data_IF_415412658080
#
_entry.id   IF_415412658080
#
_cell.length_a   1.000
_cell.length_b   1.000
_cell.length_c   1.000
_cell.angle_alpha   90.00
_cell.angle_beta   90.00
_cell.angle_gamma   90.00
#
_symmetry.space_group_name_H-M   'P 1'
#
loop_
_entity.id
_entity.type
_entity.pdbx_description
1 polymer ?
#
# COMPACT_ATOMS: atom_id res chain seq x y z
N UNK A 1 -14.29 27.51 -5.71
CA UNK A 1 -13.58 27.51 -4.70
C UNK A 1 -13.81 25.65 -3.94
N UNK A 2 -12.67 25.11 -4.14
CA UNK A 2 -12.60 23.74 -3.81
C UNK A 2 -12.43 23.54 -2.29
N UNK A 3 -13.41 22.88 -1.45
CA UNK A 3 -13.04 22.32 -0.59
C UNK A 3 -12.69 21.07 0.24
N UNK A 4 -12.09 20.46 1.45
CA UNK A 4 -11.53 19.90 1.86
C UNK A 4 -12.68 19.76 3.04
N UNK A 5 -13.36 18.35 3.57
CA UNK A 5 -14.63 18.59 4.54
C UNK A 5 -14.16 17.68 5.42
N UNK A 6 -14.03 18.15 7.16
CA UNK A 6 -14.01 17.08 8.23
C UNK A 6 -15.07 17.07 8.80
N UNK A 7 -16.26 15.98 9.24
CA UNK A 7 -17.11 16.03 10.09
C UNK A 7 -16.89 15.42 11.06
N UNK A 8 -17.64 15.53 12.13
CA UNK A 8 -17.93 15.08 13.78
C UNK A 8 -19.48 14.12 13.71
N UNK A 9 -19.22 12.85 13.74
CA UNK A 9 -20.92 12.59 13.49
C UNK A 9 -21.06 11.60 14.81
N UNK A 10 -22.16 12.30 15.30
CA UNK A 10 -22.51 11.34 16.83
C UNK A 10 -22.45 9.61 16.66
N UNK A 11 -22.30 8.81 16.99
CA UNK A 11 -22.18 7.24 16.91
C UNK A 11 -23.46 6.86 17.48
N UNK A 12 -24.08 6.86 18.33
CA UNK A 12 -25.74 6.49 18.16
C UNK A 12 -26.69 7.11 17.57
N UNK A 13 -26.53 8.43 16.89
CA UNK A 13 -27.75 8.72 16.27
C UNK A 13 -27.44 9.06 14.61
N UNK A 14 -25.97 9.27 14.13
CA UNK A 14 -25.73 9.12 13.24
C UNK A 14 -25.90 11.41 12.85
N UNK A 15 -25.98 12.00 13.70
CA UNK A 15 -26.16 13.35 13.87
C UNK A 15 -25.02 14.20 13.22
N UNK A 16 -24.56 14.90 12.29
CA UNK A 16 -23.78 15.73 12.37
C UNK A 16 -23.32 16.49 13.39
N UNK A 17 -22.24 16.30 14.58
CA UNK A 17 -22.33 17.79 15.44
C UNK A 17 -21.63 18.47 15.14
N UNK A 18 -20.63 18.88 14.18
CA UNK A 18 -19.99 19.98 14.00
C UNK A 18 -19.56 19.50 12.31
N UNK A 19 -19.43 20.70 11.24
CA UNK A 19 -18.59 20.48 10.28
C UNK A 19 -17.65 21.56 9.83
N UNK A 20 -16.57 21.07 9.25
CA UNK A 20 -15.07 22.09 9.17
C UNK A 20 -14.46 22.09 7.89
N UNK A 21 -14.92 22.91 7.17
CA UNK A 21 -14.12 22.77 5.90
C UNK A 21 -12.97 23.99 5.55
N UNK A 22 -12.06 22.88 4.70
CA UNK A 22 -10.88 23.98 4.59
C UNK A 22 -10.88 24.19 2.79
N UNK A 23 -10.87 25.27 3.00
CA UNK A 23 -10.53 26.24 1.59
C UNK A 23 -9.56 25.74 0.68
N UNK A 24 -9.25 25.27 -0.28
CA UNK A 24 -7.85 24.86 -1.49
C UNK A 24 -8.36 25.36 -2.36
N UNK A 25 -6.95 26.27 -3.37
CA UNK A 25 -7.11 26.68 -4.53
C UNK A 25 -7.21 25.13 -5.27
N UNK A 26 -6.60 24.32 -5.13
CA UNK A 26 -6.64 23.26 -6.15
C UNK A 26 -6.93 21.97 -5.23
N UNK A 27 -7.22 20.93 -5.97
CA UNK A 27 -6.62 19.37 -5.50
C UNK A 27 -5.91 18.49 -5.65
N UNK A 28 -4.95 17.99 -4.72
CA UNK A 28 -4.08 16.89 -5.50
C UNK A 28 -4.64 15.81 -6.47
N UNK A 29 -3.96 15.19 -7.61
CA UNK A 29 -4.22 14.76 -8.70
C UNK A 29 -3.58 12.67 -8.04
N UNK A 30 -4.23 12.44 -8.51
CA UNK A 30 -3.61 10.45 -8.47
C UNK A 30 -4.65 9.34 -8.96
N UNK A 31 -4.00 8.66 -9.08
CA UNK A 31 -5.26 7.24 -9.75
C UNK A 31 -6.69 7.54 -9.44
N UNK A 32 -6.94 6.44 -10.52
CA UNK A 32 -8.63 7.00 -10.54
C UNK A 32 -9.45 6.46 -9.33
N UNK A 33 -8.73 5.53 -8.43
CA UNK A 33 -9.85 5.50 -7.49
C UNK A 33 -9.16 6.10 -6.03
N UNK A 34 -8.08 7.29 -5.83
CA UNK A 34 -7.94 8.26 -5.20
C UNK A 34 -9.02 9.35 -4.95
N UNK A 35 -8.53 9.80 -3.67
CA UNK A 35 -9.81 10.84 -3.10
C UNK A 35 -8.94 11.67 -2.27
N UNK A 36 -8.54 12.85 -2.42
CA UNK A 36 -8.19 13.95 -1.49
C UNK A 36 -8.23 13.91 -0.21
N UNK A 37 -9.25 13.56 0.53
CA UNK A 37 -9.95 12.79 1.85
C UNK A 37 -9.62 11.40 1.74
N UNK A 38 -8.45 10.77 1.45
CA UNK A 38 -8.15 9.46 1.95
C UNK A 38 -7.22 8.93 3.25
N UNK A 39 -6.69 9.94 3.60
CA UNK A 39 -6.08 9.80 4.70
C UNK A 39 -7.02 9.87 5.81
N UNK A 40 -7.05 8.87 7.04
CA UNK A 40 -7.99 8.52 8.25
C UNK A 40 -7.12 9.84 9.15
N UNK A 41 -8.12 10.31 9.99
CA UNK A 41 -7.92 11.26 11.14
C UNK A 41 -7.72 10.76 12.37
N UNK A 42 -6.58 11.02 13.02
CA UNK A 42 -5.96 10.45 13.89
C UNK A 42 -6.78 11.52 15.18
N UNK A 43 -6.91 10.96 16.50
CA UNK A 43 -7.54 11.52 17.48
C UNK A 43 -6.91 10.34 19.26
N UNK A 44 -7.17 11.39 19.79
CA UNK A 44 -6.49 10.90 21.31
C UNK A 44 -7.42 11.26 22.46
N UNK A 45 -8.92 11.20 22.05
CA UNK A 45 -10.53 11.42 22.16
C UNK A 45 -10.40 13.21 22.69
N UNK A 46 -9.55 13.66 22.93
CA UNK A 46 -9.66 15.40 22.87
C UNK A 46 -9.38 16.14 22.12
N UNK A 47 -8.28 15.92 20.77
CA UNK A 47 -8.30 16.36 19.51
C UNK A 47 -8.54 15.39 18.38
N UNK A 48 -8.71 16.21 17.05
CA UNK A 48 -8.83 15.32 16.09
C UNK A 48 -7.80 15.74 14.91
N UNK A 49 -6.92 15.26 14.48
CA UNK A 49 -5.74 15.72 13.40
C UNK A 49 -5.80 15.22 12.44
N UNK A 50 -5.95 15.85 11.24
CA UNK A 50 -6.62 15.90 9.94
C UNK A 50 -5.21 16.19 8.92
N UNK A 51 -5.02 15.37 8.19
CA UNK A 51 -4.21 15.21 6.93
C UNK A 51 -4.56 15.33 5.45
N UNK A 52 -4.39 15.93 5.00
CA UNK A 52 -4.70 16.29 3.37
C UNK A 52 -3.75 16.95 2.62
N UNK A 53 -3.26 15.86 1.98
CA UNK A 53 -1.89 16.02 0.35
C UNK A 53 -2.49 17.85 -0.07
N UNK A 54 -3.39 18.22 -0.28
CA UNK A 54 -3.34 19.31 -0.83
C UNK A 54 -3.57 20.29 0.22
N UNK A 55 -3.37 20.34 1.37
CA UNK A 55 -3.02 21.10 2.52
C UNK A 55 -2.14 20.98 3.24
N UNK A 56 -1.59 20.09 4.14
CA UNK A 56 -0.99 19.80 5.39
C UNK A 56 -2.22 19.27 5.84
N UNK A 57 -1.33 19.62 7.41
CA UNK A 57 -2.07 19.14 8.65
C UNK A 57 -2.66 20.22 9.49
N UNK A 58 -3.97 19.51 10.07
CA UNK A 58 -4.72 20.65 10.81
C UNK A 58 -5.39 19.66 11.83
N UNK A 59 -5.75 20.33 13.01
CA UNK A 59 -5.62 20.14 14.74
C UNK A 59 -7.46 20.87 14.70
N UNK A 60 -8.12 19.73 15.52
CA UNK A 60 -9.11 20.97 15.73
C UNK A 60 -9.22 20.12 17.18
N UNK A 61 -10.17 20.47 18.07
CA UNK A 61 -10.64 20.13 19.60
C UNK A 61 -11.57 19.11 19.22
N UNK A 62 -12.96 18.71 20.56
CA UNK A 62 -13.64 17.89 20.28
C UNK A 62 -14.94 18.84 19.63
N UNK A 63 -14.84 20.05 19.96
CA UNK A 63 -15.96 21.25 19.33
C UNK A 63 -15.82 21.27 18.52
N UNK A 64 -14.36 21.13 17.39
CA UNK A 64 -14.57 21.19 16.14
C UNK A 64 -13.81 22.97 15.91
N UNK A 65 -13.03 23.22 17.50
CA UNK A 65 -12.38 24.49 17.46
C UNK A 65 -11.12 24.16 16.76
N UNK A 66 -10.46 24.64 15.85
CA UNK A 66 -9.14 24.70 15.55
C UNK A 66 -7.89 24.98 16.26
N UNK A 67 -7.17 24.61 16.83
CA UNK A 67 -6.18 24.61 17.43
C UNK A 67 -4.75 24.97 17.06
N UNK A 68 -4.13 24.42 15.79
CA UNK A 68 -3.50 24.90 15.31
C UNK A 68 -3.16 23.93 13.77
N UNK A 69 -2.67 24.91 13.03
CA UNK A 69 -2.66 24.14 11.09
C UNK A 69 -0.96 24.30 10.74
N UNK A 70 -0.65 23.65 10.00
CA UNK A 70 0.37 23.46 9.09
C UNK A 70 0.52 23.00 7.68
N UNK A 71 0.16 24.36 6.47
CA UNK A 71 0.37 24.26 5.53
C UNK A 71 1.17 23.62 4.80
N UNK A 72 1.13 22.47 3.94
CA UNK A 72 2.44 22.07 3.44
C UNK A 72 2.30 22.45 1.43
N UNK A 73 3.06 22.32 0.96
CA UNK A 73 2.92 22.33 -0.52
C UNK A 73 2.11 21.21 -0.66
N UNK A 74 1.17 21.21 -2.21
CA UNK A 74 0.43 19.93 -2.62
C UNK A 74 1.44 19.00 -3.30
N UNK A 75 1.03 17.76 -2.83
CA UNK A 75 1.39 16.16 -3.10
C UNK A 75 1.53 15.95 -4.09
N UNK A 76 2.16 15.22 -4.85
CA UNK A 76 2.46 14.63 -6.02
C UNK A 76 3.26 13.24 -6.43
N UNK A 77 2.03 12.24 -6.29
CA UNK A 77 2.78 10.97 -6.93
C UNK A 77 1.75 10.14 -7.53
N UNK A 78 2.06 8.83 -7.91
CA UNK A 78 0.90 8.31 -8.50
C UNK A 78 0.06 7.52 -7.91
N UNK A 79 -0.11 7.29 -6.52
CA UNK A 79 -1.26 7.16 -6.09
C UNK A 79 -1.95 8.06 -5.17
N UNK A 80 -1.73 9.47 -5.65
CA UNK A 80 -2.00 10.59 -4.60
C UNK A 80 -1.87 10.19 -3.53
N UNK A 81 -2.09 10.94 -1.96
CA UNK A 81 -1.60 10.89 -1.16
C UNK A 81 -2.53 9.81 0.11
N UNK A 82 -2.42 8.81 0.41
CA UNK A 82 -3.16 8.23 1.60
C UNK A 82 -2.75 7.83 2.54
N UNK A 83 -1.61 8.54 3.25
CA UNK A 83 -0.85 8.24 4.39
C UNK A 83 -1.94 8.94 5.69
N UNK A 84 -1.41 8.37 6.44
CA UNK A 84 -2.50 8.86 7.66
C UNK A 84 -1.46 9.45 8.68
N UNK A 85 -2.15 10.67 9.30
CA UNK A 85 -1.32 10.84 10.61
C UNK A 85 -1.50 10.26 12.00
N UNK A 86 -0.52 9.85 12.27
CA UNK A 86 -0.86 9.01 13.59
C UNK A 86 -0.11 10.29 15.24
N UNK A 87 -0.88 9.88 16.33
CA UNK A 87 -0.66 9.92 17.67
C UNK A 87 0.03 9.07 18.41
N UNK A 88 1.26 10.03 18.89
CA UNK A 88 2.09 9.25 20.33
C UNK A 88 2.50 9.88 21.13
N UNK A 89 2.61 9.69 22.28
CA UNK A 89 2.68 10.41 23.10
C UNK A 89 2.17 11.84 23.54
N UNK A 90 2.83 12.93 23.04
CA UNK A 90 2.80 14.23 23.03
C UNK A 90 3.14 14.23 21.60
N UNK A 91 3.39 13.49 20.58
CA UNK A 91 3.84 13.64 19.17
C UNK A 91 2.57 13.71 18.39
N UNK A 92 2.32 14.24 17.22
CA UNK A 92 1.57 13.70 16.00
C UNK A 92 3.04 13.36 15.14
N UNK A 93 3.22 12.09 14.41
CA UNK A 93 3.89 11.69 13.48
C UNK A 93 3.15 11.60 11.98
N UNK A 94 3.65 12.32 10.73
CA UNK A 94 3.39 12.02 9.44
C UNK A 94 4.09 11.78 8.60
N UNK A 95 4.51 10.19 7.99
CA UNK A 95 4.90 10.18 6.80
C UNK A 95 4.63 10.71 5.39
N UNK A 96 5.62 11.48 4.78
CA UNK A 96 4.85 11.96 3.64
C UNK A 96 5.90 11.70 2.35
N UNK A 97 5.45 10.66 1.81
CA UNK A 97 6.10 10.62 0.49
C UNK A 97 5.63 10.82 -0.57
N UNK A 98 6.27 11.79 -1.36
CA UNK A 98 5.55 12.17 -2.97
C UNK A 98 6.97 12.73 -3.42
N UNK A 99 7.06 13.33 -4.81
CA UNK A 99 7.54 14.01 -5.55
C UNK A 99 7.93 15.29 -5.18
N UNK A 100 7.52 16.21 -4.56
CA UNK A 100 7.91 17.53 -4.11
C UNK A 100 8.93 17.51 -2.56
N UNK A 101 8.09 16.94 -1.71
CA UNK A 101 8.93 17.17 -0.16
C UNK A 101 8.97 15.74 0.54
N UNK A 102 9.77 15.25 0.36
CA UNK A 102 9.87 13.67 0.89
C UNK A 102 10.38 13.59 2.23
N UNK A 103 9.78 13.35 3.42
CA UNK A 103 9.88 13.48 4.64
C UNK A 103 8.97 12.26 5.68
N UNK A 104 9.41 12.29 6.84
CA UNK A 104 8.89 12.22 7.96
C UNK A 104 8.98 13.53 8.96
N UNK A 105 7.65 14.21 9.75
CA UNK A 105 8.10 14.81 10.33
C UNK A 105 7.12 14.52 11.60
N UNK A 106 8.00 15.42 13.12
CA UNK A 106 6.68 15.16 14.08
C UNK A 106 6.27 16.59 14.64
N UNK A 107 5.35 16.89 15.21
CA UNK A 107 5.14 18.26 15.87
C UNK A 107 4.37 17.59 17.20
N UNK A 108 4.57 18.87 18.02
CA UNK A 108 4.02 18.35 19.54
C UNK A 108 2.56 18.70 18.85
N UNK A 109 1.57 17.36 19.81
CA UNK A 109 -0.17 17.82 19.40
C UNK A 109 -0.71 18.81 19.90
N UNK A 110 -0.36 19.35 21.17
CA UNK A 110 -0.74 20.41 21.58
C UNK A 110 -0.94 21.81 20.78
N UNK A 111 0.48 21.90 20.11
CA UNK A 111 0.75 23.40 19.66
C UNK A 111 1.06 22.96 18.31
N UNK A 112 0.96 22.01 17.95
CA UNK A 112 1.58 21.93 16.34
C UNK A 112 3.21 22.44 15.78
N UNK A 113 3.71 22.61 16.97
CA UNK A 113 5.80 22.95 17.02
C UNK A 113 5.98 21.79 16.19
N UNK A 114 7.08 22.25 15.66
CA UNK A 114 7.93 21.30 14.94
C UNK A 114 8.91 20.41 16.03
N UNK A 115 9.23 19.13 16.35
CA UNK A 115 9.74 18.71 17.53
C UNK A 115 11.20 18.29 16.53
N UNK A 116 11.15 17.54 15.29
CA UNK A 116 11.79 17.06 14.54
C UNK A 116 11.32 16.68 13.13
N UNK A 117 12.19 16.96 11.93
CA UNK A 117 11.44 16.70 10.60
C UNK A 117 12.88 15.72 9.94
N UNK A 118 12.80 14.87 8.87
CA UNK A 118 13.93 13.85 8.27
C UNK A 118 13.39 13.38 7.10
N UNK A 119 14.30 14.07 6.47
CA UNK A 119 14.29 14.20 4.72
C UNK A 119 14.37 12.62 4.60
N UNK A 120 13.39 12.25 3.73
CA UNK A 120 14.07 10.93 3.07
C UNK A 120 14.96 11.12 1.51
N UNK A 121 16.37 10.59 1.57
CA UNK A 121 16.67 10.46 0.68
C UNK A 121 16.58 9.55 -0.74
N UNK A 122 15.98 8.29 -0.04
CA UNK A 122 14.86 7.43 -1.06
C UNK A 122 14.80 8.17 -2.62
N UNK A 123 15.13 7.73 -3.71
CA UNK A 123 14.41 8.29 -5.06
C UNK A 123 13.45 7.68 -4.90
N UNK A 124 12.51 9.10 -5.07
CA UNK A 124 10.69 8.51 -5.50
C UNK A 124 10.75 8.86 -6.87
N UNK A 125 10.28 7.70 -7.43
CA UNK A 125 10.03 7.67 -8.81
C UNK A 125 8.17 7.73 -9.13
N UNK A 126 8.07 8.29 -10.31
CA UNK A 126 6.44 8.53 -10.45
C UNK A 126 5.38 7.15 -9.99
N UNK A 127 5.88 6.00 -10.70
CA UNK A 127 5.61 4.85 -10.03
C UNK A 127 4.97 4.00 -8.63
N UNK A 128 5.89 4.97 -7.83
CA UNK A 128 5.59 4.59 -6.32
C UNK A 128 4.58 5.71 -5.54
N UNK A 129 3.51 4.50 -4.70
CA UNK A 129 2.58 5.21 -4.13
C UNK A 129 2.80 5.83 -2.81
N UNK A 130 3.90 4.98 -2.18
CA UNK A 130 4.09 5.61 -0.92
C UNK A 130 2.68 6.38 0.28
N UNK A 131 2.15 5.16 0.40
CA UNK A 131 0.79 5.79 1.31
C UNK A 131 0.88 4.91 2.53
N UNK A 132 2.00 3.99 2.91
CA UNK A 132 1.76 3.19 4.15
C UNK A 132 1.74 4.13 5.14
N UNK A 133 0.97 4.07 6.69
CA UNK A 133 1.29 4.83 7.93
C UNK A 133 2.54 4.66 8.63
N UNK A 134 2.38 5.23 9.08
CA UNK A 134 3.70 5.08 10.34
C UNK A 134 2.80 4.66 11.45
N UNK A 135 3.51 3.54 12.19
CA UNK A 135 3.54 2.19 13.59
C UNK A 135 4.52 2.71 14.29
N UNK A 136 4.42 2.82 15.79
CA UNK A 136 5.17 2.95 16.65
C UNK A 136 4.72 1.67 17.56
N UNK A 137 6.35 0.76 17.87
CA UNK A 137 6.39 -0.49 18.15
C UNK A 137 8.07 -0.13 19.28
N UNK A 138 8.17 -0.26 20.84
CA UNK A 138 9.69 -0.27 21.34
C UNK A 138 9.80 1.15 21.21
N UNK A 139 9.57 2.27 21.46
CA UNK A 139 10.04 3.53 20.95
C UNK A 139 10.33 3.65 19.63
N UNK A 140 10.17 2.70 18.60
CA UNK A 140 10.53 3.09 17.56
C UNK A 140 9.66 3.90 16.68
N UNK A 141 10.13 4.41 16.01
CA UNK A 141 8.46 4.76 14.45
C UNK A 141 9.10 3.51 13.32
N UNK A 142 8.43 2.48 12.95
CA UNK A 142 8.56 1.89 11.71
C UNK A 142 7.37 2.34 10.47
N UNK A 143 8.38 2.77 9.45
CA UNK A 143 8.03 2.99 8.05
C UNK A 143 8.36 2.20 7.18
N UNK A 144 7.29 1.69 6.18
CA UNK A 144 7.81 1.10 5.03
C UNK A 144 7.77 2.10 3.57
N UNK A 145 8.56 2.42 3.06
CA UNK A 145 8.56 3.54 1.93
C UNK A 145 9.18 2.62 1.02
N UNK A 146 9.13 3.62 -0.15
CA UNK A 146 9.34 2.84 -1.55
C UNK A 146 10.82 2.20 -1.67
N UNK A 147 11.56 2.37 -0.48
CA UNK A 147 13.04 1.45 -1.03
C UNK A 147 13.56 0.82 0.50
N UNK A 148 12.37 0.91 0.94
CA UNK A 148 12.80 0.39 2.49
C UNK A 148 11.76 -0.03 3.77
N UNK A 149 12.03 -1.16 4.50
CA UNK A 149 11.30 -0.62 5.62
C UNK A 149 12.27 -0.41 6.38
N UNK A 150 12.08 0.67 7.36
CA UNK A 150 12.80 1.48 8.43
C UNK A 150 12.22 1.57 9.69
N UNK A 151 13.24 1.85 10.62
CA UNK A 151 12.76 2.22 12.28
C UNK A 151 13.59 3.49 12.30
N UNK A 152 13.08 4.05 12.83
CA UNK A 152 13.72 6.10 13.27
C UNK A 152 13.61 5.61 15.09
N UNK A 153 14.28 6.19 15.96
CA UNK A 153 13.51 6.84 16.94
C UNK A 153 12.51 7.49 17.33
N UNK A 154 11.37 7.56 18.15
CA UNK A 154 10.09 8.00 17.92
C UNK A 154 10.72 9.73 18.10
N UNK A 155 11.41 9.72 19.43
CA UNK A 155 11.80 10.79 19.90
C UNK A 155 12.15 11.84 19.38
N UNK A 156 13.80 11.53 18.52
CA UNK A 156 14.58 12.21 18.00
C UNK A 156 14.52 12.38 16.07
N UNK A 157 13.98 11.11 15.78
CA UNK A 157 13.61 10.91 14.47
C UNK A 157 15.04 10.49 13.91
N UNK A 158 15.79 10.04 14.37
CA UNK A 158 17.31 9.40 14.18
C UNK A 158 17.02 7.94 13.87
N UNK A 159 17.56 7.20 12.69
CA UNK A 159 17.60 6.41 12.05
C UNK A 159 18.35 5.34 12.95
N UNK A 160 17.42 4.16 13.32
CA UNK A 160 18.06 2.80 14.39
C UNK A 160 18.35 1.91 13.47
N UNK A 161 17.70 1.24 12.28
CA UNK A 161 17.75 0.13 11.27
C UNK A 161 17.37 0.77 10.27
N UNK A 162 17.48 0.07 9.04
CA UNK A 162 16.85 0.11 7.70
C UNK A 162 17.24 -1.47 7.04
N UNK A 163 16.26 -1.60 6.40
CA UNK A 163 15.96 -2.77 5.58
C UNK A 163 15.70 -2.08 4.02
N UNK A 164 16.54 -2.67 3.14
CA UNK A 164 16.42 -2.40 2.15
C UNK A 164 15.31 -3.83 1.33
N UNK A 165 14.48 -2.66 0.72
CA UNK A 165 12.97 -3.34 0.27
C UNK A 165 12.54 -2.88 -0.49
N UNK A 166 12.71 -2.83 -1.81
CA UNK A 166 11.64 -2.25 -3.22
C UNK A 166 10.36 -2.27 -3.36
N UNK A 167 9.86 -1.51 -2.82
CA UNK A 167 8.12 -2.12 -2.75
C UNK A 167 7.28 -0.58 -3.66
N UNK A 168 6.05 -0.50 -3.78
CA UNK A 168 5.08 0.49 -3.49
C UNK A 168 4.79 0.99 -2.40
N UNK A 169 5.11 0.85 -1.71
CA UNK A 169 4.97 1.12 0.12
C UNK A 169 3.23 1.43 0.15
N UNK A 170 2.05 0.45 -0.35
CA UNK A 170 0.99 1.38 0.05
C UNK A 170 0.60 0.43 1.49
N UNK A 171 0.93 -1.03 1.51
CA UNK A 171 0.94 -1.73 2.86
C UNK A 171 1.41 -1.00 3.92
N UNK A 172 0.59 -0.90 4.89
CA UNK A 172 1.24 -0.52 6.59
C UNK A 172 1.44 -1.49 7.17
N UNK A 173 2.81 -1.35 8.06
CA UNK A 173 3.24 -2.29 8.90
C UNK A 173 2.71 -3.29 9.37
N UNK A 174 2.35 -4.86 10.04
CA UNK A 174 2.02 -4.47 11.48
C UNK A 174 3.22 -5.16 12.13
N UNK A 175 2.52 -5.65 13.51
CA UNK A 175 3.42 -6.28 14.94
C UNK A 175 2.88 -7.35 14.92
N UNK A 176 3.55 -8.46 15.01
CA UNK A 176 3.60 -9.84 15.94
C UNK A 176 4.35 -10.70 16.54
N UNK A 177 4.32 -10.67 17.24
CA UNK A 177 5.73 -11.73 17.98
C UNK A 177 7.37 -11.05 18.22
N UNK A 178 7.44 -10.17 18.53
CA UNK A 178 8.64 -9.62 18.13
C UNK A 178 8.67 -9.01 16.60
N UNK A 179 8.35 -9.08 15.43
CA UNK A 179 8.75 -8.75 14.01
C UNK A 179 7.54 -7.60 13.65
N UNK A 180 8.70 -7.46 12.29
CA UNK A 180 7.66 -6.19 11.77
C UNK A 180 7.04 -7.43 10.15
N UNK A 181 5.85 -7.77 9.96
CA UNK A 181 5.44 -7.80 9.12
C UNK A 181 4.83 -6.64 7.78
N UNK A 182 5.17 -6.94 6.48
CA UNK A 182 4.88 -6.12 5.50
C UNK A 182 4.44 -6.72 4.65
N UNK A 183 3.31 -6.51 3.46
CA UNK A 183 3.05 -6.77 2.21
C UNK A 183 4.09 -6.07 1.73
N UNK A 184 5.15 -6.79 0.67
CA UNK A 184 5.99 -6.03 0.28
C UNK A 184 5.70 -6.63 -1.20
N UNK A 185 4.72 -6.28 -1.85
CA UNK A 185 4.39 -5.62 -3.23
C UNK A 185 5.19 -5.03 -4.18
N UNK A 186 5.57 -5.44 -5.61
CA UNK A 186 6.32 -4.69 -6.40
C UNK A 186 5.41 -4.76 -7.73
N UNK A 187 5.85 -3.85 -8.48
CA UNK A 187 4.92 -3.86 -10.33
C UNK A 187 5.63 -4.45 -10.34
N UNK A 188 6.51 -5.51 -10.59
CA UNK A 188 7.26 -7.01 -11.42
C UNK A 188 6.30 -8.33 -10.48
N UNK A 189 5.92 -8.05 -9.55
CA UNK A 189 4.19 -9.24 -9.11
C UNK A 189 5.25 -10.05 -8.69
N UNK A 190 4.79 -11.34 -8.84
CA UNK A 190 5.38 -12.91 -8.70
C UNK A 190 6.52 -13.26 -8.80
N UNK A 191 7.55 -13.93 -8.45
CA UNK A 191 8.66 -14.28 -9.27
C UNK A 191 8.76 -15.28 -9.91
N UNK A 192 7.50 -16.12 -9.64
CA UNK A 192 7.34 -17.33 -10.68
C UNK A 192 6.06 -16.75 -12.24
N UNK A 193 6.21 -15.81 -12.22
CA UNK A 193 5.36 -15.50 -13.43
C UNK A 193 6.04 -14.31 -14.28
N UNK A 194 7.54 -14.56 -13.87
CA UNK A 194 8.76 -13.87 -14.57
C UNK A 194 9.18 -14.38 -15.78
N UNK A 195 9.05 -14.54 -16.94
CA UNK A 195 9.04 -15.20 -17.64
C UNK A 195 11.01 -15.43 -18.00
N UNK A 196 11.83 -16.36 -18.53
CA UNK A 196 12.80 -15.91 -19.22
C UNK A 196 13.25 -15.51 -20.17
N UNK A 197 13.59 -14.33 -20.97
CA UNK A 197 13.66 -14.44 -21.95
C UNK A 197 15.07 -14.77 -23.07
N UNK A 198 14.05 -14.95 -24.41
CA UNK A 198 15.25 -15.54 -24.93
C UNK A 198 16.85 -14.80 -25.63
N UNK A 199 17.48 -16.13 -25.60
CA UNK A 199 18.87 -14.99 -26.45
C UNK A 199 18.57 -14.20 -27.82
N UNK A 200 19.42 -14.08 -28.69
CA UNK A 200 19.19 -13.20 -29.85
C UNK A 200 18.96 -14.31 -31.07
N UNK A 201 20.14 -15.18 -30.65
CA UNK A 201 19.63 -16.47 -31.89
C UNK A 201 18.57 -17.31 -31.52
N UNK A 202 17.91 -17.16 -30.36
CA UNK A 202 17.01 -18.23 -29.68
C UNK A 202 15.84 -17.36 -30.69
N UNK A 203 16.13 -15.84 -31.08
CA UNK A 203 15.09 -14.94 -31.19
C UNK A 203 14.62 -15.11 -32.91
N UNK A 204 16.31 -14.83 -33.12
CA UNK A 204 16.78 -15.79 -34.68
C UNK A 204 15.94 -17.07 -35.20
N UNK A 205 16.26 -18.02 -34.90
CA UNK A 205 15.98 -19.40 -34.93
C UNK A 205 14.09 -19.29 -34.86
N UNK A 206 13.64 -18.77 -34.02
CA UNK A 206 11.98 -18.81 -34.13
C UNK A 206 11.39 -18.13 -34.88
N UNK A 207 11.99 -16.67 -34.95
CA UNK A 207 10.93 -15.52 -35.75
C UNK A 207 11.81 -15.05 -36.92
N UNK A 208 12.68 -14.93 -37.41
CA UNK A 208 13.70 -14.41 -38.43
C UNK A 208 13.44 -14.82 -39.79
N UNK A 209 12.09 -14.85 -39.99
CA UNK A 209 11.09 -15.39 -41.14
C UNK A 209 12.04 -15.46 -42.65
N UNK A 210 12.69 -14.05 -43.25
CA UNK A 210 13.48 -13.51 -44.30
C UNK A 210 14.44 -14.11 -43.93
N UNK A 211 14.75 -14.36 -43.11
CA UNK A 211 16.72 -14.91 -42.91
C UNK A 211 17.44 -14.05 -43.04
N UNK A 212 17.33 -12.84 -42.73
CA UNK A 212 18.22 -11.72 -42.52
C UNK A 212 18.94 -11.62 -41.67
N UNK A 213 19.16 -12.00 -40.77
CA UNK A 213 19.69 -11.82 -39.35
C UNK A 213 19.43 -10.57 -38.39
N UNK A 214 18.19 -10.49 -38.82
CA UNK A 214 17.58 -9.44 -37.69
C UNK A 214 15.86 -9.11 -37.64
N UNK A 215 15.48 -8.86 -36.78
CA UNK A 215 13.95 -9.19 -36.12
C UNK A 215 13.24 -7.80 -36.00
N UNK A 216 12.51 -7.85 -37.60
CA UNK A 216 11.10 -6.90 -37.75
C UNK A 216 10.60 -6.46 -36.88
N UNK A 217 9.37 -5.60 -36.95
CA UNK A 217 8.36 -5.23 -36.50
C UNK A 217 7.33 -5.98 -36.32
N UNK A 218 7.14 -6.87 -37.50
CA UNK A 218 6.38 -8.57 -37.99
C UNK A 218 6.43 -9.59 -37.39
N UNK A 219 8.33 -9.44 -37.05
CA UNK A 219 8.59 -10.99 -36.47
C UNK A 219 8.86 -10.76 -35.22
N UNK A 220 8.77 -9.70 -34.28
CA UNK A 220 9.07 -9.72 -33.49
C UNK A 220 8.24 -10.23 -32.34
N UNK A 221 8.60 -11.14 -31.01
CA UNK A 221 7.25 -11.87 -30.99
C UNK A 221 6.55 -11.18 -29.47
N UNK A 222 5.75 -11.31 -28.68
CA UNK A 222 5.02 -10.98 -27.60
C UNK A 222 5.84 -11.45 -26.68
N UNK A 223 6.75 -10.78 -26.28
CA UNK A 223 8.02 -11.33 -25.08
C UNK A 223 7.39 -10.40 -23.77
N UNK A 224 7.08 -10.78 -22.45
CA UNK A 224 6.02 -11.03 -21.80
C UNK A 224 7.55 -10.26 -20.52
N UNK A 225 7.18 -9.15 -20.26
CA UNK A 225 8.31 -8.93 -18.86
C UNK A 225 8.15 -9.47 -17.48
N UNK A 226 6.71 -9.91 -17.69
CA UNK A 226 5.66 -10.42 -16.31
C UNK A 226 4.47 -10.75 -16.72
N UNK A 227 4.04 -11.46 -16.15
CA UNK A 227 2.65 -12.24 -15.99
C UNK A 227 1.89 -11.95 -14.96
N UNK A 228 0.28 -11.63 -15.22
CA UNK A 228 -0.66 -11.19 -13.93
C UNK A 228 -1.35 -12.36 -13.98
N UNK A 229 -1.41 -13.30 -12.41
CA UNK A 229 -2.75 -13.84 -12.20
C UNK A 229 -3.88 -12.78 -12.75
N UNK A 230 -5.57 -14.32 -13.03
CA UNK A 230 -6.12 -13.59 -12.83
C UNK A 230 -6.86 -12.78 -11.66
N UNK A 231 -7.52 -11.37 -12.28
CA UNK A 231 -8.40 -10.23 -10.84
C UNK A 231 -6.65 -9.77 -10.46
N UNK A 232 -5.69 -10.08 -11.04
CA UNK A 232 -5.15 -9.13 -10.55
C UNK A 232 -4.87 -7.63 -10.86
N UNK A 233 -4.04 -6.75 -10.27
CA UNK A 233 -3.90 -5.16 -10.59
C UNK A 233 -3.46 -4.99 -11.67
N UNK A 234 -3.13 -3.62 -12.43
CA UNK A 234 -3.01 -3.09 -13.59
C UNK A 234 -1.40 -3.27 -13.78
N UNK A 235 -1.31 -3.68 -14.81
CA UNK A 235 -1.41 -3.78 -16.29
C UNK A 235 -2.23 -5.55 -15.70
N UNK A 236 -3.55 -6.15 -15.93
CA UNK A 236 -4.08 -6.77 -15.86
C UNK A 236 -3.28 -8.47 -16.45
N UNK A 237 -2.97 -7.90 -17.65
CA UNK A 237 -2.29 -9.30 -18.88
C UNK A 237 -1.06 -8.96 -18.34
N UNK A 238 -0.66 -8.38 -17.10
CA UNK A 238 0.95 -8.15 -17.18
C UNK A 238 1.55 -7.31 -18.50
N UNK A 239 2.88 -6.68 -18.45
CA UNK A 239 3.46 -6.33 -19.25
C UNK A 239 4.63 -6.92 -20.54
N UNK A 240 4.44 -6.63 -21.55
CA UNK A 240 5.44 -6.93 -22.54
C UNK A 240 6.52 -5.96 -23.43
N UNK A 241 7.44 -6.72 -23.53
CA UNK A 241 8.61 -5.48 -24.53
C UNK A 241 8.17 -4.95 -25.47
N UNK A 242 8.25 -3.71 -26.08
CA UNK A 242 8.22 -3.22 -27.20
C UNK A 242 8.94 -2.88 -27.84
N UNK A 243 8.44 -3.23 -28.87
CA UNK A 243 9.58 -2.89 -30.48
C UNK A 243 10.06 -2.01 -30.19
N UNK A 244 9.20 -0.95 -30.28
CA UNK A 244 9.86 0.50 -30.20
C UNK A 244 10.83 0.85 -29.04
N UNK A 245 10.63 -0.03 -27.85
CA UNK A 245 11.99 0.09 -26.86
C UNK A 245 13.26 -0.22 -27.14
N UNK A 246 13.11 -1.03 -28.39
CA UNK A 246 14.41 -2.20 -28.61
C UNK A 246 15.12 -1.30 -29.77
N UNK A 247 14.08 -1.09 -30.76
CA UNK A 247 14.81 -0.53 -32.14
C UNK A 247 15.07 0.93 -31.50
N UNK A 248 15.64 1.23 -31.39
CA UNK A 248 16.36 2.55 -30.25
C UNK A 248 16.34 3.61 -31.52
N UNK A 249 17.67 3.15 -33.04
CA UNK A 249 17.77 3.68 -33.71
C UNK A 249 16.89 4.26 -34.67
N UNK A 250 15.40 3.63 -34.71
CA UNK A 250 14.58 3.40 -35.39
C UNK A 250 14.48 2.92 -36.95
N UNK A 251 15.00 1.84 -37.02
CA UNK A 251 15.65 1.76 -38.46
C UNK A 251 14.55 0.42 -39.19
N UNK A 252 13.18 0.31 -37.95
CA UNK A 252 12.61 -0.66 -38.32
C UNK A 252 12.87 -2.42 -38.20
N UNK A 253 14.19 -2.51 -37.93
CA UNK A 253 14.70 -3.30 -37.21
C UNK A 253 15.75 -3.95 -35.99
N UNK A 254 15.58 -4.88 -35.08
CA UNK A 254 16.28 -5.15 -34.52
C UNK A 254 17.57 -5.65 -34.47
N UNK A 255 18.25 -5.27 -34.01
CA UNK A 255 20.26 -6.12 -34.25
C UNK A 255 20.14 -5.95 -33.08
N UNK A 256 21.15 -7.63 -32.89
CA UNK A 256 21.78 -8.36 -32.15
C UNK A 256 22.61 -7.15 -30.99
N UNK A 257 22.68 -6.11 -30.91
CA UNK A 257 23.23 -5.17 -30.22
C UNK A 257 22.58 -4.50 -29.65
N UNK A 258 21.22 -4.41 -30.29
CA UNK A 258 19.98 -3.05 -29.34
C UNK A 258 19.60 -4.65 -28.63
N UNK A 259 19.12 -5.64 -29.21
CA UNK A 259 18.64 -7.05 -28.32
C UNK A 259 19.69 -6.85 -26.36
N UNK A 260 20.74 -7.31 -26.59
CA UNK A 260 21.81 -7.39 -26.10
C UNK A 260 21.46 -5.91 -24.71
N UNK A 261 21.53 -4.86 -25.32
CA UNK A 261 21.30 -3.76 -24.44
C UNK A 261 19.60 -3.80 -24.03
N UNK A 262 19.11 -4.34 -24.42
CA UNK A 262 17.91 -4.65 -23.96
C UNK A 262 17.71 -5.76 -23.27
N UNK A 263 18.20 -6.33 -23.01
CA UNK A 263 18.37 -7.35 -21.83
C UNK A 263 18.64 -6.96 -20.69
N UNK A 264 20.12 -6.22 -21.15
CA UNK A 264 21.09 -5.55 -19.89
C UNK A 264 19.81 -4.68 -19.27
N UNK A 265 19.08 -3.74 -19.56
CA UNK A 265 18.69 -2.98 -19.24
C UNK A 265 17.22 -4.11 -18.44
N UNK A 266 16.47 -4.56 -19.08
CA UNK A 266 15.52 -5.60 -18.21
C UNK A 266 16.08 -6.47 -16.89
N UNK A 267 17.40 -6.59 -17.26
CA UNK A 267 18.33 -7.21 -15.88
C UNK A 267 18.28 -6.38 -14.87
N UNK A 268 18.96 -5.45 -15.23
CA UNK A 268 18.83 -4.17 -14.32
C UNK A 268 17.34 -3.50 -13.30
N UNK A 269 16.52 -3.84 -14.14
CA UNK A 269 15.47 -3.10 -13.76
C UNK A 269 14.64 -4.70 -13.32
N UNK A 270 15.18 -5.62 -13.42
CA UNK A 270 14.73 -6.97 -12.17
C UNK A 270 15.18 -6.64 -10.68
N UNK A 271 16.67 -6.58 -11.28
CA UNK A 271 17.12 -6.44 -9.97
C UNK A 271 17.01 -5.56 -8.79
N UNK A 272 15.91 -4.05 -9.48
CA UNK A 272 16.00 -3.52 -8.84
C UNK A 272 14.61 -3.36 -7.34
N UNK A 273 13.97 -4.32 -8.55
CA UNK A 273 12.42 -5.15 -7.23
C UNK A 273 12.51 -6.62 -7.37
N UNK A 274 13.97 -7.00 -6.67
CA UNK A 274 14.57 -8.47 -6.36
C UNK A 274 12.94 -8.78 -5.04
N UNK A 275 12.85 -7.84 -4.03
CA UNK A 275 11.81 -8.20 -2.88
C UNK A 275 10.14 -8.17 -3.09
N UNK A 276 10.08 -8.99 -3.51
CA UNK A 276 8.46 -9.55 -3.17
C UNK A 276 8.15 -10.52 -3.01
N UNK A 277 6.79 -10.05 -1.47
CA UNK A 277 6.54 -11.29 -0.51
C UNK A 277 6.31 -10.61 0.76
N UNK A 278 4.91 -11.65 1.34
CA UNK A 278 4.92 -11.29 3.06
C UNK A 278 6.23 -11.20 3.63
N UNK A 279 6.80 -10.33 3.92
CA UNK A 279 7.77 -10.20 4.55
C UNK A 279 7.86 -9.98 6.37
N UNK A 280 8.66 -10.90 7.05
CA UNK A 280 8.86 -10.44 8.51
C UNK A 280 10.49 -10.32 8.75
N UNK A 281 10.68 -9.23 9.58
CA UNK A 281 11.49 -8.96 9.91
C UNK A 281 11.79 -8.51 11.57
N UNK A 282 12.75 -8.80 12.31
CA UNK A 282 13.14 -8.76 13.40
C UNK A 282 12.49 -7.29 14.17
N UNK A 283 12.01 -6.60 15.00
CA UNK A 283 12.10 -5.39 15.72
C UNK A 283 13.18 -4.64 15.88
N UNK A 284 14.06 -5.29 16.24
CA UNK A 284 15.21 -5.28 17.02
C UNK A 284 16.12 -5.56 16.06
N UNK A 285 16.43 -4.82 15.51
CA UNK A 285 17.63 -4.37 14.77
C UNK A 285 18.06 -3.13 14.76
N UNK A 286 19.85 -2.82 13.89
CA UNK A 286 20.60 -2.00 13.92
C UNK A 286 21.51 -1.67 13.43
N UNK A 287 21.04 -0.51 12.42
CA UNK A 287 21.91 -0.06 10.90
C UNK A 287 21.15 -1.03 9.78
N UNK A 288 22.18 -1.07 8.79
CA UNK A 288 21.70 -1.62 8.09
C UNK A 288 21.52 -3.65 8.00
N UNK A 289 20.06 -3.63 8.13
CA UNK A 289 19.72 -4.83 7.81
C UNK A 289 20.36 -5.70 6.86
N UNK A 290 20.85 -7.17 7.56
CA UNK A 290 20.90 -7.98 6.53
C UNK A 290 20.09 -8.69 5.68
N UNK A 291 20.42 -8.66 4.56
CA UNK A 291 18.84 -9.57 3.92
C UNK A 291 18.58 -10.92 4.36
N UNK A 292 19.60 -11.76 5.07
CA UNK A 292 19.56 -13.03 5.62
C UNK A 292 18.19 -13.25 6.42
N UNK A 293 18.26 -12.09 7.47
CA UNK A 293 17.41 -11.64 8.40
C UNK A 293 16.02 -11.47 8.34
N UNK A 294 15.98 -10.89 6.66
CA UNK A 294 14.70 -10.97 6.14
C UNK A 294 14.00 -12.05 5.90
N UNK A 295 13.07 -12.35 6.23
CA UNK A 295 12.24 -13.53 6.33
C UNK A 295 10.84 -13.77 5.41
N UNK A 296 10.74 -14.11 4.02
CA UNK A 296 10.03 -14.15 3.21
C UNK A 296 9.34 -15.20 3.03
N UNK A 297 8.04 -14.65 4.05
CA UNK A 297 7.15 -16.26 4.59
C UNK A 297 5.70 -16.62 3.42
N UNK A 298 5.69 -15.69 2.58
CA UNK A 298 5.25 -16.10 0.73
C UNK A 298 5.50 -15.27 0.01
N UNK A 299 5.55 -15.70 -1.33
CA UNK A 299 5.70 -14.60 -2.34
C UNK A 299 5.12 -14.23 -3.21
N UNK A 300 3.42 -15.24 -2.98
CA UNK A 300 2.48 -15.07 -4.36
C UNK A 300 1.45 -14.83 -3.20
N UNK A 301 0.47 -14.03 -4.10
CA UNK A 301 -0.48 -13.53 -3.69
C UNK A 301 -1.01 -12.44 -2.78
N UNK A 302 0.23 -11.33 -2.62
CA UNK A 302 0.80 -10.75 -2.00
C UNK A 302 -0.26 -9.23 -2.63
N UNK A 303 -0.81 -8.77 -1.59
CA UNK A 303 -1.75 -7.53 -1.81
C UNK A 303 -0.80 -6.63 -1.66
N UNK A 304 -0.96 -5.73 -3.40
CA UNK A 304 -0.58 -4.52 -3.65
C UNK A 304 -1.27 -3.50 -2.48
N UNK A 305 -2.33 -2.90 -2.33
CA UNK A 305 -3.30 -2.36 -0.94
C UNK A 305 -3.41 -2.32 0.30
N UNK A 306 -4.12 -3.31 0.50
CA UNK A 306 -4.47 -3.83 1.86
C UNK A 306 -3.40 -4.16 2.76
N UNK A 307 -3.17 -3.86 3.80
CA UNK A 307 -2.34 -3.58 5.00
C UNK A 307 -2.99 -5.20 5.49
N UNK A 308 -1.55 -5.83 5.62
CA UNK A 308 -1.36 -7.35 6.28
C UNK A 308 -2.85 -7.52 7.91
N UNK A 309 -2.67 -8.64 8.78
CA UNK A 309 -3.44 -8.66 9.75
C UNK A 309 -2.81 -9.68 10.65
N UNK A 310 -2.12 -9.22 11.95
CA UNK A 310 -1.52 -10.18 12.52
C UNK A 310 -2.28 -10.91 13.94
N UNK A 311 -2.47 -11.60 14.40
CA UNK A 311 -3.61 -12.43 15.21
C UNK A 311 -3.55 -13.64 15.49
N UNK A 312 -2.99 -14.06 17.07
CA UNK A 312 -2.76 -15.09 17.72
C UNK A 312 -1.76 -16.07 16.72
N UNK A 313 -0.82 -15.77 16.56
CA UNK A 313 0.30 -16.45 15.51
C UNK A 313 0.20 -16.54 13.64
N UNK A 314 -1.04 -15.77 13.89
CA UNK A 314 -1.37 -15.89 12.44
C UNK A 314 -1.28 -14.82 11.21
N UNK A 315 -0.95 -14.74 10.57
CA UNK A 315 -0.76 -13.39 9.70
C UNK A 315 -1.57 -13.59 8.31
N UNK A 316 -2.63 -12.63 8.00
CA UNK A 316 -3.70 -12.62 7.42
C UNK A 316 -3.60 -11.55 6.23
N UNK A 317 -4.14 -11.78 4.98
CA UNK A 317 -3.75 -10.82 4.13
C UNK A 317 -5.19 -10.99 2.77
N UNK A 318 -5.70 -10.07 2.01
CA UNK A 318 -6.31 -10.56 0.96
C UNK A 318 -5.94 -9.74 -0.02
N UNK A 319 -5.88 -9.93 -1.34
CA UNK A 319 -5.21 -9.43 -2.38
C UNK A 319 -6.79 -9.72 -3.63
N UNK A 320 -6.40 -8.37 -4.76
CA UNK A 320 -7.75 -8.30 -5.64
C UNK A 320 -8.27 -9.47 -5.72
N UNK A 321 -9.91 -9.97 -6.53
CA UNK A 321 -10.37 -11.00 -6.97
C UNK A 321 -10.77 -11.81 -5.24
N UNK A 322 -10.84 -11.45 -4.05
CA UNK A 322 -11.16 -12.00 -2.98
C UNK A 322 -9.86 -12.87 -2.72
N UNK A 323 -8.60 -13.38 -3.11
CA UNK A 323 -7.86 -14.25 -2.39
C UNK A 323 -7.58 -13.64 -1.01
N UNK A 324 -7.86 -14.22 -0.08
CA UNK A 324 -7.36 -14.39 1.48
C UNK A 324 -6.57 -15.83 1.69
N UNK A 325 -5.53 -15.03 1.72
CA UNK A 325 -4.45 -15.99 2.54
C UNK A 325 -4.45 -16.15 4.29
N UNK A 326 -4.28 -17.19 4.75
CA UNK A 326 -3.75 -17.42 6.48
C UNK A 326 -1.89 -18.20 6.22
N UNK A 327 -1.49 -17.70 7.42
CA UNK A 327 0.15 -17.66 7.27
C UNK A 327 0.23 -17.80 8.26
N UNK A 328 0.90 -19.04 9.16
CA UNK A 328 1.59 -19.20 10.28
C UNK A 328 2.41 -18.34 10.60
N UNK A 329 2.99 -17.21 11.22
CA UNK A 329 4.65 -16.22 11.27
C UNK A 329 5.53 -17.27 11.63
N UNK A 330 5.10 -18.21 12.65
CA UNK A 330 6.53 -18.41 13.11
C UNK A 330 6.86 -19.64 11.63
N UNK A 331 6.65 -20.17 11.30
CA UNK A 331 7.00 -20.93 10.17
C UNK A 331 7.19 -20.81 8.62
N UNK A 332 6.19 -19.40 8.37
CA UNK A 332 5.71 -19.24 7.00
C UNK A 332 4.64 -20.45 6.49
N UNK A 333 4.24 -21.14 7.24
CA UNK A 333 3.59 -22.32 6.99
C UNK A 333 1.86 -21.43 6.40
N UNK A 334 1.72 -21.82 5.03
CA UNK A 334 0.18 -21.48 4.65
C UNK A 334 -0.65 -22.52 5.55
N UNK A 335 -1.56 -21.65 6.20
CA UNK A 335 -2.72 -22.76 7.12
C UNK A 335 -4.02 -22.82 5.94
N UNK A 336 -4.46 -21.70 5.14
CA UNK A 336 -5.22 -21.83 3.83
C UNK A 336 -4.83 -20.87 3.16
N UNK A 337 -5.68 -20.77 1.88
CA UNK A 337 -5.80 -19.92 0.65
C UNK A 337 -7.20 -20.36 0.73
N UNK A 338 -8.13 -19.27 0.33
CA UNK A 338 -9.04 -19.64 -0.09
C UNK A 338 -10.11 -18.33 -0.97
N UNK A 339 -10.93 -18.25 -1.42
CA UNK A 339 -11.44 -17.04 -2.11
C UNK A 339 -13.02 -16.65 -1.55
N UNK A 340 -13.44 -15.44 -0.63
CA UNK A 340 -14.04 -14.96 -0.51
C UNK A 340 -15.33 -14.66 -1.43
N UNK A 341 -16.24 -14.19 -0.82
CA UNK A 341 -17.24 -13.95 -1.75
C UNK A 341 -17.30 -12.92 -2.76
N UNK A 342 -16.41 -11.83 -2.22
CA UNK A 342 -16.03 -10.67 -2.77
C UNK A 342 -15.22 -10.25 -3.99
N UNK A 343 -15.26 -10.38 -4.98
CA UNK A 343 -14.90 -10.60 -6.35
C UNK A 343 -14.16 -9.65 -6.94
N UNK A 344 -14.50 -8.07 -6.32
CA UNK A 344 -13.88 -6.88 -6.84
C UNK A 344 -12.51 -6.52 -6.09
N UNK A 345 -12.15 -5.37 -6.51
CA UNK A 345 -10.63 -4.63 -6.10
C UNK A 345 -10.70 -4.70 -4.44
N UNK A 346 -10.02 -4.93 -3.77
CA UNK A 346 -9.35 -5.04 -2.32
C UNK A 346 -8.67 -3.92 -2.21
N UNK A 347 -9.35 -2.73 -1.34
CA UNK A 347 -8.42 -1.82 -1.27
C UNK A 347 -8.22 -1.61 0.43
N UNK A 348 -9.72 -2.22 1.02
CA UNK A 348 -9.78 -2.19 2.47
C UNK A 348 -8.78 -3.30 2.81
N UNK A 349 -8.15 -2.87 4.11
CA UNK A 349 -7.78 -4.23 4.46
C UNK A 349 -8.38 -5.14 5.61
N UNK A 350 -7.89 -6.32 5.62
CA UNK A 350 -8.95 -6.98 6.58
C UNK A 350 -8.82 -7.05 7.91
N UNK A 351 -10.26 -6.80 8.61
CA UNK A 351 -10.02 -6.67 10.22
C UNK A 351 -10.97 -7.68 10.86
N UNK A 352 -10.34 -7.99 11.92
CA UNK A 352 -11.01 -9.26 12.98
C UNK A 352 -11.85 -8.29 14.35
N UNK A 353 -13.02 -8.79 14.72
CA UNK A 353 -13.43 -8.60 15.51
C UNK A 353 -14.09 -9.90 16.32
N UNK A 354 -13.40 -10.42 17.43
CA UNK A 354 -13.96 -11.70 18.44
C UNK A 354 -13.44 -12.75 17.83
N UNK A 355 -14.16 -13.66 17.36
CA UNK A 355 -13.16 -14.74 16.07
C UNK A 355 -13.95 -14.73 14.53
N UNK A 356 -14.05 -13.05 14.62
CA UNK A 356 -14.06 -13.12 12.88
C UNK A 356 -13.77 -12.35 12.28
N UNK A 357 -13.32 -12.58 10.80
CA UNK A 357 -12.98 -12.11 10.25
C UNK A 357 -13.16 -11.11 9.12
N UNK A 358 -13.42 -10.09 8.80
CA UNK A 358 -13.93 -9.13 8.01
C UNK A 358 -13.67 -8.45 6.88
N UNK A 359 -13.54 -8.84 5.29
CA UNK A 359 -13.58 -8.18 3.85
C UNK A 359 -13.97 -7.48 3.55
N UNK A 360 -13.90 -6.49 2.80
CA UNK A 360 -14.60 -5.69 1.86
C UNK A 360 -14.08 -5.44 1.07
N UNK A 361 -15.21 -5.57 0.06
CA UNK A 361 -14.29 -5.36 -1.99
C UNK A 361 -14.90 -4.19 -2.50
N UNK A 362 -14.63 -3.79 -3.04
CA UNK A 362 -14.78 -2.93 -4.16
C UNK A 362 -16.10 -2.75 -4.90
N UNK A 363 -16.92 -4.02 -5.18
CA UNK A 363 -17.78 -4.51 -5.43
C UNK A 363 -19.17 -4.04 -4.61
N UNK A 364 -18.92 -3.43 -3.32
CA UNK A 364 -19.53 -3.57 -2.44
C UNK A 364 -19.63 -4.59 -1.65
N UNK A 365 -18.86 -5.62 -1.85
CA UNK A 365 -19.16 -7.06 -0.25
C UNK A 365 -18.69 -6.73 0.74
N UNK A 366 -19.52 -7.15 1.07
CA UNK A 366 -18.61 -7.63 2.84
C UNK A 366 -18.87 -8.41 3.06
N UNK A 367 -17.57 -9.51 3.44
CA UNK A 367 -17.45 -11.02 3.75
C UNK A 367 -17.52 -10.62 5.22
N UNK A 368 -17.83 -11.93 6.42
CA UNK A 368 -17.56 -12.66 7.49
C UNK A 368 -17.38 -13.48 7.49
N UNK A 369 -15.99 -13.75 7.56
CA UNK A 369 -15.50 -15.39 7.88
C UNK A 369 -15.68 -15.30 9.81
N UNK A 370 -15.53 -16.98 10.05
CA UNK A 370 -15.30 -17.21 11.42
C UNK A 370 -13.60 -17.74 11.25
N UNK A 371 -13.07 -17.25 12.23
CA UNK A 371 -11.31 -17.09 12.52
C UNK A 371 -11.11 -19.14 12.65
N UNK A 372 -10.01 -19.73 12.64
CA UNK A 372 -9.60 -20.73 12.52
C UNK A 372 -9.50 -21.93 11.22
N UNK A 373 -8.37 -23.21 11.61
CA UNK A 373 -7.93 -24.07 10.90
C UNK A 373 -8.99 -23.99 9.51
N UNK A 374 -10.15 -24.18 9.89
CA UNK A 374 -11.13 -24.74 8.89
C UNK A 374 -11.74 -22.75 8.56
N UNK A 375 -11.59 -21.96 7.84
CA UNK A 375 -12.30 -20.55 7.51
C UNK A 375 -13.48 -21.07 7.30
N UNK A 376 -14.68 -20.51 6.92
CA UNK A 376 -15.71 -19.89 6.27
C UNK A 376 -16.63 -19.15 6.44
N UNK A 377 -16.91 -19.32 5.70
CA UNK A 377 -17.82 -17.65 5.44
C UNK A 377 -19.25 -17.63 6.55
N UNK A 378 -19.06 -17.10 7.08
CA UNK A 378 -20.42 -16.83 7.76
C UNK A 378 -21.66 -16.35 7.48
N UNK A 379 -21.38 -15.00 6.88
CA UNK A 379 -22.48 -14.03 6.26
C UNK A 379 -21.30 -13.43 5.35
N UNK A 380 -22.39 -12.84 3.94
CA UNK A 380 -22.09 -11.75 3.16
C UNK A 380 -23.15 -10.83 2.98
N UNK A 381 -22.50 -9.42 3.10
CA UNK A 381 -23.80 -8.26 2.78
C UNK A 381 -23.43 -7.70 1.43
N UNK A 382 -24.44 -7.42 0.44
CA UNK A 382 -23.78 -6.66 -0.45
C UNK A 382 -24.57 -4.89 -0.33
N UNK A 383 -23.55 -4.11 -0.17
CA UNK A 383 -23.56 -2.36 -0.11
C UNK A 383 -24.03 -2.29 -1.52
N UNK A 384 -24.98 -1.20 -1.75
CA UNK A 384 -25.09 -0.87 -3.05
C UNK A 384 -24.40 0.44 -3.77
N UNK A 385 -23.26 0.01 -2.89
CA UNK A 385 -22.13 0.91 -3.35
C UNK A 385 -20.89 0.56 -2.84
N UNK A 386 -19.80 1.06 -3.69
CA UNK A 386 -18.40 0.96 -3.93
C UNK A 386 -17.99 0.49 -1.94
N UNK A 387 -16.69 0.32 -1.95
CA UNK A 387 -16.40 0.00 -0.54
C UNK A 387 -14.69 0.00 -1.11
N UNK A 388 -13.89 0.86 -0.55
CA UNK A 388 -12.98 1.13 -0.51
C UNK A 388 -11.85 1.23 0.78
N UNK A 389 -12.37 1.85 1.60
CA UNK A 389 -12.08 1.96 3.20
C UNK A 389 -12.16 1.09 3.64
N UNK A 390 -11.10 0.70 4.82
CA UNK A 390 -10.89 -0.35 5.76
C UNK A 390 -12.46 -0.18 7.01
N UNK A 391 -13.34 -1.17 6.70
CA UNK A 391 -13.95 -0.86 8.03
C UNK A 391 -13.22 -0.55 9.21
N UNK A 392 -14.03 0.23 10.31
CA UNK A 392 -13.44 0.22 11.74
C UNK A 392 -14.57 0.17 12.51
N UNK A 393 -14.10 -0.72 13.69
CA UNK A 393 -14.78 -1.41 14.66
C UNK A 393 -14.82 -0.47 15.95
N UNK A 394 -15.62 -0.27 16.62
CA UNK A 394 -15.81 0.53 17.90
C UNK A 394 -16.77 0.39 18.75
N UNK A 395 -16.94 0.06 19.87
CA UNK A 395 -17.70 -0.50 20.76
C UNK A 395 -19.19 -1.15 20.50
N UNK A 396 -18.37 -2.28 19.88
CA UNK A 396 -19.32 -3.16 19.11
C UNK A 396 -20.04 -3.25 17.92
N UNK A 397 -19.81 -2.07 17.42
CA UNK A 397 -20.79 -1.43 15.88
C UNK A 397 -19.25 -1.32 15.08
N UNK A 398 -19.96 -2.18 14.10
CA UNK A 398 -18.98 -1.78 12.30
C UNK A 398 -19.61 -0.78 11.80
N UNK A 399 -18.86 0.14 11.59
CA UNK A 399 -18.81 1.15 10.56
C UNK A 399 -17.84 0.75 9.29
N UNK A 400 -19.09 1.00 7.81
CA UNK A 400 -18.71 0.88 7.04
C UNK A 400 -19.01 2.05 6.21
N UNK A 401 -17.43 2.69 5.48
CA UNK A 401 -17.67 3.99 4.39
C UNK A 401 -17.89 3.32 3.04
N UNK A 402 -19.00 3.70 2.50
CA UNK A 402 -18.96 3.39 0.95
C UNK A 402 -18.61 5.19 0.38
N UNK A 403 -18.75 4.67 -0.95
CA UNK A 403 -18.86 5.71 -1.69
C UNK A 403 -18.89 7.25 -1.28
N UNK A 404 -20.69 6.64 -1.24
CA UNK A 404 -21.68 7.66 -0.93
C UNK A 404 -21.76 8.07 0.80
N UNK A 405 -21.68 6.61 1.49
CA UNK A 405 -22.46 6.87 2.51
C UNK A 405 -21.52 5.88 3.80
N UNK A 406 -21.71 6.36 5.11
CA UNK A 406 -21.34 5.73 6.55
C UNK A 406 -22.66 4.99 6.65
N UNK A 407 -21.86 3.74 6.89
CA UNK A 407 -23.07 2.70 7.33
C UNK A 407 -22.20 2.00 9.00
N UNK A 408 -23.48 2.14 9.90
CA UNK A 408 -22.96 1.38 11.76
C UNK A 408 -24.17 0.34 11.48
N UNK A 409 -23.01 -0.80 11.77
CA UNK A 409 -23.87 -2.12 12.26
C UNK A 409 -23.66 -2.82 13.58
N UNK A 410 -25.03 -2.54 14.31
CA UNK A 410 -24.81 -3.02 15.80
C UNK A 410 -26.08 -4.07 16.06
N UNK A 411 -26.29 -4.32 17.36
CA UNK A 411 -26.77 -5.17 17.54
C UNK A 411 -28.17 -4.23 18.37
N UNK A 412 -29.68 -4.35 17.67
CA UNK A 412 -30.54 -3.26 18.48
C UNK A 412 -30.68 -4.39 20.04
N UNK A 413 -30.23 -2.56 20.41
CA UNK A 413 -30.50 -2.63 22.28
C UNK A 413 -32.40 -2.48 22.00
#
# INVERSE_FOLDING_TARGET
QKKLVLFCINKESGAIRWKRSIVVKELERGHPSFNPASSTPASDGKRVVAYFGSFGLICFNREGDEQWRIPMPITKSYAGNATSPAIFGDQVVLYRGNHVDHFVLAVNKETGKQQWKVHQEEPFSSELACTSCPIVVAGNLILHTARSVQALDVASGKQVWVAKCATTATSTPVIGEGMVIVAAWNKLGEPALRPRFPSYDELLTGHDANQDDLISQREFPRLMIFHRPEGAEAPQNGASVRFSSVDRDRSGKITRQEWIEQLKGLAKFRSSYQTHGMLALPIENEGLVDPSDIRTLEDQGIPEVPSPLFHQGLVYFVKNGGALTCLELRTGKRVYRLRTSGRGTHYASPVIANDRLITAAGDGKITVLKLGVGPREMYTSQMKDSVYATPAISDGILYVRTHHKLFAFGEKK
#
